data_IF_052071175371
#
_entry.id   IF_052071175371
#
_cell.length_a   1.000
_cell.length_b   1.000
_cell.length_c   1.000
_cell.angle_alpha   90.00
_cell.angle_beta   90.00
_cell.angle_gamma   90.00
#
_symmetry.space_group_name_H-M   'P 1'
#
loop_
_entity.id
_entity.type
_entity.pdbx_description
1 polymer ?
#
# COMPACT_ATOMS: atom_id res chain seq x y z
N UNK A 1 -17.11 23.01 -9.78
CA UNK A 1 -15.69 22.16 -10.24
C UNK A 1 -14.83 21.95 -9.05
N UNK A 2 -14.25 21.32 -8.25
CA UNK A 2 -13.85 20.76 -7.85
C UNK A 2 -11.90 20.33 -8.26
N UNK A 3 -10.96 20.66 -7.51
CA UNK A 3 -9.51 20.46 -7.84
C UNK A 3 -8.98 20.31 -6.91
N UNK A 4 -7.98 18.91 -7.13
CA UNK A 4 -6.88 19.08 -5.96
C UNK A 4 -5.76 19.36 -6.69
N UNK A 5 -5.01 20.04 -5.83
CA UNK A 5 -3.63 20.91 -6.11
C UNK A 5 -2.54 20.13 -5.62
N UNK A 6 -1.76 19.11 -6.02
CA UNK A 6 -0.82 18.29 -5.86
C UNK A 6 -0.31 17.03 -7.10
N UNK A 7 0.37 16.35 -6.27
CA UNK A 7 1.25 15.51 -7.55
C UNK A 7 0.62 14.18 -7.19
N UNK A 8 -0.65 14.11 -7.66
CA UNK A 8 -1.98 12.76 -7.68
C UNK A 8 -0.97 11.92 -8.79
N UNK A 9 -0.10 10.46 -8.59
CA UNK A 9 0.63 9.70 -9.07
C UNK A 9 -0.45 8.86 -9.35
N UNK A 10 -1.32 8.61 -8.72
CA UNK A 10 -1.83 7.13 -9.25
C UNK A 10 -3.58 7.58 -9.09
N UNK A 11 -4.41 6.84 -9.62
CA UNK A 11 -5.91 7.10 -9.85
C UNK A 11 -6.60 5.52 -9.81
N UNK A 12 -7.37 5.45 -8.52
CA UNK A 12 -7.95 4.30 -8.70
C UNK A 12 -9.81 4.99 -9.17
N UNK A 13 -10.62 3.84 -10.14
CA UNK A 13 -11.77 4.05 -10.16
C UNK A 13 -12.57 2.65 -10.08
N UNK A 14 -13.71 2.85 -9.45
CA UNK A 14 -14.80 1.89 -9.52
C UNK A 14 -15.52 2.21 -9.77
N UNK A 15 -17.26 1.16 -9.81
CA UNK A 15 -18.25 1.62 -9.71
C UNK A 15 -19.42 2.85 -8.45
N UNK A 16 -18.17 2.61 -7.70
CA UNK A 16 -18.80 3.71 -6.49
C UNK A 16 -17.92 4.59 -5.59
N UNK A 17 -17.25 4.67 -6.39
CA UNK A 17 -16.28 5.94 -6.32
C UNK A 17 -14.97 6.20 -6.92
N UNK A 18 -14.29 7.05 -6.52
CA UNK A 18 -12.96 7.32 -7.55
C UNK A 18 -11.90 7.79 -6.18
N UNK A 19 -10.96 7.44 -6.53
CA UNK A 19 -9.43 7.63 -5.02
C UNK A 19 -8.18 8.44 -6.11
N UNK A 20 -7.98 9.58 -5.48
CA UNK A 20 -6.65 9.56 -5.68
C UNK A 20 -5.73 9.46 -4.77
N UNK A 21 -4.28 9.00 -5.41
CA UNK A 21 -3.29 8.88 -4.09
C UNK A 21 -1.98 9.65 -4.44
N UNK A 22 -1.22 10.84 -3.68
CA UNK A 22 -0.33 11.41 -3.53
C UNK A 22 0.46 10.72 -2.67
N UNK A 23 1.69 10.31 -2.86
CA UNK A 23 2.91 9.99 -2.13
C UNK A 23 3.75 11.20 -1.61
N UNK A 24 3.68 11.52 -0.46
CA UNK A 24 4.67 12.36 0.22
C UNK A 24 6.13 11.82 0.65
N UNK A 25 7.35 12.18 -0.29
CA UNK A 25 8.35 12.13 -0.15
C UNK A 25 9.44 12.66 0.76
N UNK A 26 8.73 14.32 1.01
CA UNK A 26 9.21 15.16 1.69
C UNK A 26 10.33 15.26 2.76
N UNK A 27 9.98 13.87 3.43
CA UNK A 27 10.61 13.23 5.07
C UNK A 27 11.55 12.05 4.17
N UNK A 28 12.43 11.74 4.02
CA UNK A 28 12.88 10.31 3.80
C UNK A 28 12.88 9.48 4.88
N UNK A 29 12.26 8.43 4.45
CA UNK A 29 12.32 7.10 5.56
C UNK A 29 10.60 7.54 6.46
N UNK A 30 9.85 8.56 6.23
CA UNK A 30 8.52 8.77 7.10
C UNK A 30 7.71 9.47 5.30
N UNK A 31 7.71 8.50 4.63
CA UNK A 31 6.56 8.64 3.62
C UNK A 31 5.23 7.84 4.09
N UNK A 32 4.52 8.60 3.68
CA UNK A 32 2.88 9.10 3.45
C UNK A 32 2.47 8.96 2.16
N UNK A 33 1.46 8.02 1.94
CA UNK A 33 0.61 7.52 0.78
C UNK A 33 -0.77 8.81 1.77
N UNK A 34 -0.91 10.29 0.91
CA UNK A 34 -3.00 10.78 1.03
C UNK A 34 -3.35 9.97 0.16
N UNK A 35 -4.90 9.77 0.20
CA UNK A 35 -5.76 9.39 -0.12
C UNK A 35 -7.26 10.32 0.21
N UNK A 36 -7.27 10.75 -1.13
CA UNK A 36 -8.44 11.89 -1.85
C UNK A 36 -9.92 10.90 -2.15
N UNK A 37 -10.95 10.50 -1.27
CA UNK A 37 -11.66 10.30 -1.98
C UNK A 37 -12.92 10.91 -2.55
N UNK A 38 -13.67 10.82 -3.82
CA UNK A 38 -14.45 11.49 -4.34
C UNK A 38 -15.42 10.34 -4.65
N UNK A 39 -16.91 11.18 -4.16
CA UNK A 39 -18.24 10.17 -4.69
C UNK A 39 -18.90 10.36 -5.52
N UNK A 40 -19.42 9.85 -6.32
CA UNK A 40 -20.48 9.78 -7.86
C UNK A 40 -21.86 10.49 -7.06
N UNK A 41 -21.83 11.53 -7.58
CA UNK A 41 -23.53 12.07 -7.30
C UNK A 41 -24.14 12.32 -8.49
N UNK A 42 -25.64 12.97 -8.36
CA UNK A 42 -26.09 13.50 -9.94
C UNK A 42 -25.93 14.42 -10.43
N UNK A 43 -24.96 15.25 -9.39
CA UNK A 43 -23.97 16.33 -9.73
C UNK A 43 -22.94 16.48 -10.64
N UNK A 44 -22.01 15.18 -10.42
CA UNK A 44 -21.06 14.50 -10.76
C UNK A 44 -20.22 14.20 -9.89
N UNK A 45 -18.91 14.31 -9.97
CA UNK A 45 -18.27 13.67 -9.13
C UNK A 45 -17.67 14.89 -7.83
N UNK A 46 -18.11 14.57 -6.33
CA UNK A 46 -17.72 15.34 -5.64
C UNK A 46 -16.87 15.12 -4.54
N UNK A 47 -15.91 15.67 -4.13
CA UNK A 47 -15.01 15.61 -3.02
C UNK A 47 -15.31 15.30 -1.55
N UNK A 48 -15.37 13.86 -0.82
CA UNK A 48 -16.05 13.76 0.14
C UNK A 48 -15.00 13.39 1.09
N UNK A 49 -13.97 12.74 1.81
CA UNK A 49 -13.05 13.12 2.58
C UNK A 49 -11.28 13.01 1.25
N UNK A 50 -10.66 12.56 3.08
CA UNK A 50 -9.41 12.35 2.31
C UNK A 50 -8.45 11.21 3.93
N UNK A 51 -8.03 10.44 3.66
CA UNK A 51 -7.08 10.25 4.85
C UNK A 51 -5.37 10.08 4.60
N UNK A 52 -4.57 9.41 5.42
CA UNK A 52 -3.65 9.38 5.51
C UNK A 52 -2.82 8.10 5.87
N UNK A 53 -1.76 7.17 5.39
CA UNK A 53 -1.58 5.80 5.90
C UNK A 53 0.38 6.14 5.22
N UNK A 54 0.83 5.40 5.99
CA UNK A 54 2.32 5.32 6.25
C UNK A 54 2.64 4.73 5.07
N UNK A 55 4.15 4.90 4.21
CA UNK A 55 4.79 4.24 3.13
C UNK A 55 4.10 4.78 1.63
N UNK A 56 4.40 3.74 1.11
CA UNK A 56 3.69 4.23 -0.86
C UNK A 56 3.35 3.44 -1.15
N UNK A 57 2.71 3.43 -2.65
CA UNK A 57 2.10 2.44 -2.94
C UNK A 57 2.77 2.14 -4.33
N UNK A 58 3.14 0.95 -5.16
CA UNK A 58 3.37 0.29 -6.55
C UNK A 58 2.79 0.96 -7.31
N UNK A 59 2.04 1.09 -7.33
CA UNK A 59 0.31 1.26 -8.98
C UNK A 59 -0.42 1.36 -8.19
N UNK A 60 -1.99 1.78 -8.92
CA UNK A 60 -3.22 1.53 -9.08
C UNK A 60 -3.89 0.71 -8.34
N UNK A 61 -3.61 -0.93 -8.74
CA UNK A 61 -3.35 -2.11 -8.29
C UNK A 61 -3.28 -2.33 -6.54
N UNK A 62 -2.45 -1.31 -6.30
CA UNK A 62 -2.17 -1.56 -4.48
C UNK A 62 -3.76 -0.72 -3.69
N UNK A 63 -4.22 -0.77 -5.02
CA UNK A 63 -5.84 0.07 -4.10
C UNK A 63 -7.20 -0.54 -4.24
N UNK A 64 -8.31 -1.16 -3.54
CA UNK A 64 -9.66 -1.17 -4.00
C UNK A 64 -10.44 -1.08 -3.10
N UNK A 65 -11.81 -0.59 -3.55
CA UNK A 65 -12.95 -0.34 -2.78
C UNK A 65 -13.80 -1.22 -3.26
N UNK A 66 -14.64 -1.35 -2.31
CA UNK A 66 -15.96 -2.48 -2.09
C UNK A 66 -17.37 -1.77 -2.02
N UNK A 67 -17.28 -0.59 -1.84
CA UNK A 67 -18.30 0.28 -1.64
C UNK A 67 -18.35 0.28 0.01
N UNK A 68 -17.63 -0.25 1.20
CA UNK A 68 -18.22 0.04 2.26
C UNK A 68 -16.70 0.54 2.74
N UNK A 69 -15.05 -0.59 2.47
CA UNK A 69 -14.23 -0.19 2.85
C UNK A 69 -12.74 0.03 1.74
N UNK A 70 -12.43 0.66 1.87
CA UNK A 70 -11.27 0.89 0.81
C UNK A 70 -9.75 0.34 1.28
N UNK A 71 -9.15 -0.57 0.71
CA UNK A 71 -8.28 -1.38 1.39
C UNK A 71 -6.88 -1.10 0.15
N UNK A 72 -5.82 -0.86 0.72
CA UNK A 72 -4.73 -0.56 -0.19
C UNK A 72 -3.03 -1.06 1.34
N UNK A 73 -2.10 -1.63 -0.07
CA UNK A 73 -0.75 -1.95 0.61
C UNK A 73 0.09 -1.10 -0.23
N UNK A 74 0.85 -1.31 1.13
CA UNK A 74 2.14 0.10 1.02
C UNK A 74 3.38 -0.63 1.83
N UNK A 75 4.63 0.04 0.78
CA UNK A 75 5.60 -0.60 1.43
C UNK A 75 6.38 0.75 2.35
N UNK A 76 7.01 0.73 3.46
CA UNK A 76 7.02 1.43 4.47
C UNK A 76 9.08 1.14 4.20
N UNK A 77 9.68 2.48 4.05
CA UNK A 77 11.22 2.50 4.52
C UNK A 77 11.15 2.76 6.33
N UNK A 78 11.75 2.45 6.73
CA UNK A 78 11.58 2.03 8.06
C UNK A 78 13.01 2.99 8.76
N UNK A 79 13.37 4.05 9.28
CA UNK A 79 14.55 4.65 9.68
C UNK A 79 15.20 3.81 10.42
N UNK A 80 16.52 3.62 10.25
CA UNK A 80 17.70 2.80 11.31
C UNK A 80 18.62 4.00 11.68
N UNK A 81 18.59 3.85 12.79
CA UNK A 81 19.17 5.21 13.27
C UNK A 81 20.27 4.22 13.70
N UNK A 82 21.73 4.31 12.91
CA UNK A 82 22.66 3.70 12.85
C UNK A 82 23.36 4.49 14.20
N UNK A 83 23.30 4.17 15.69
CA UNK A 83 24.23 4.79 16.30
C UNK A 83 25.52 3.77 16.31
N UNK A 84 26.63 4.51 15.94
CA UNK A 84 28.13 4.13 15.94
C UNK A 84 28.79 5.27 15.31
N UNK A 85 28.62 6.48 15.05
CA UNK A 85 30.15 7.15 14.81
C UNK A 85 30.60 7.49 15.92
N UNK A 86 31.52 7.09 16.01
CA UNK A 86 32.68 8.16 17.28
C UNK A 86 32.52 9.05 16.37
N UNK A 87 32.72 10.09 16.89
CA UNK A 87 32.12 11.79 17.06
C UNK A 87 33.77 12.00 15.98
N UNK A 88 33.75 12.46 14.56
CA UNK A 88 34.51 13.67 14.04
C UNK A 88 33.53 15.17 14.37
N UNK A 89 34.54 15.96 14.66
CA UNK A 89 33.42 17.15 14.94
C UNK A 89 33.43 18.30 13.64
N UNK A 90 32.11 17.29 13.04
CA UNK A 90 31.13 18.14 12.44
C UNK A 90 29.91 17.40 12.45
N UNK A 91 29.12 18.27 12.55
CA UNK A 91 27.80 17.77 12.87
C UNK A 91 26.76 17.13 12.06
N UNK A 92 26.71 16.16 11.21
CA UNK A 92 25.56 15.87 9.95
C UNK A 92 25.77 14.55 10.17
N UNK A 93 24.83 13.38 11.21
CA UNK A 93 24.56 12.28 11.61
C UNK A 93 23.72 11.92 10.10
N UNK A 94 24.66 11.24 8.95
CA UNK A 94 24.17 10.25 7.60
C UNK A 94 23.76 9.12 8.54
N UNK A 95 22.27 9.77 8.17
CA UNK A 95 20.91 9.04 8.09
C UNK A 95 21.72 7.76 6.78
N UNK A 96 21.57 6.71 7.27
CA UNK A 96 21.95 5.93 6.07
C UNK A 96 20.20 5.18 6.25
N UNK A 97 19.44 4.96 5.01
CA UNK A 97 18.36 4.19 4.64
C UNK A 97 18.90 2.79 4.40
N UNK A 98 18.50 1.79 5.38
CA UNK A 98 18.89 -0.02 5.07
C UNK A 98 18.06 -0.33 4.32
N UNK A 99 18.34 -0.71 3.25
CA UNK A 99 16.95 -1.96 2.90
C UNK A 99 16.41 -3.05 3.39
N UNK A 100 17.23 -3.18 4.37
CA UNK A 100 17.00 -4.13 5.57
C UNK A 100 15.73 -4.31 5.99
N UNK A 101 15.54 -2.83 6.52
CA UNK A 101 14.49 -1.98 7.49
C UNK A 101 12.90 -1.73 6.68
N UNK A 102 13.20 -2.49 5.27
CA UNK A 102 11.91 -2.05 4.42
C UNK A 102 10.69 -3.18 4.87
N UNK A 103 9.88 -2.16 5.24
CA UNK A 103 8.39 -3.67 5.56
C UNK A 103 7.09 -3.08 4.44
N UNK A 104 6.14 -3.83 4.66
CA UNK A 104 5.45 -4.06 3.79
C UNK A 104 3.98 -4.60 4.85
N UNK A 105 2.81 -3.69 4.05
CA UNK A 105 1.72 -3.20 4.91
C UNK A 105 0.23 -3.55 4.03
N UNK A 106 -0.75 -3.79 4.65
CA UNK A 106 -2.12 -3.55 4.45
C UNK A 106 -2.84 -2.78 5.46
N UNK A 107 -3.37 -1.84 4.65
CA UNK A 107 -4.60 -0.68 5.34
C UNK A 107 -5.72 -1.13 5.18
N UNK A 108 -7.13 -1.25 5.89
CA UNK A 108 -8.37 -1.22 5.54
C UNK A 108 -8.97 -0.02 6.13
N UNK A 109 -9.67 0.93 5.56
CA UNK A 109 -9.71 1.74 5.98
C UNK A 109 -11.53 2.37 5.43
N UNK A 110 -12.40 3.00 6.84
CA UNK A 110 -13.84 2.86 6.95
C UNK A 110 -14.07 4.02 5.53
N UNK A 111 -15.42 4.53 5.88
CA UNK A 111 -16.05 5.80 4.55
C UNK A 111 -15.50 7.11 4.76
N UNK A 112 -15.12 7.36 6.22
CA UNK A 112 -14.20 8.60 6.53
C UNK A 112 -12.64 8.27 6.50
N UNK A 113 -12.27 7.01 5.98
CA UNK A 113 -10.80 7.32 5.52
C UNK A 113 -10.23 6.71 6.77
N UNK A 114 -10.58 6.20 7.95
CA UNK A 114 -9.89 6.37 9.03
C UNK A 114 -9.91 4.35 9.04
N UNK A 115 -8.08 4.49 9.10
CA UNK A 115 -7.91 2.98 9.37
C UNK A 115 -8.57 2.21 10.22
N UNK A 116 -9.57 0.78 9.58
CA UNK A 116 -9.78 0.39 11.30
C UNK A 116 -9.59 -0.82 11.11
N UNK A 117 -8.48 -1.72 10.31
CA UNK A 117 -8.07 -2.51 10.45
C UNK A 117 -6.26 -3.07 9.29
N UNK A 118 -5.60 -3.68 9.78
CA UNK A 118 -3.99 -3.76 9.38
C UNK A 118 -3.67 -5.47 9.17
N UNK A 119 -2.46 -5.42 8.54
CA UNK A 119 -1.16 -5.95 8.14
C UNK A 119 -0.54 -5.28 8.41
N UNK A 120 0.59 -5.50 9.40
CA UNK A 120 1.90 -4.59 9.38
C UNK A 120 3.25 -5.46 9.36
N UNK A 121 4.52 -4.98 8.92
CA UNK A 121 5.58 -5.85 9.12
C UNK A 121 6.22 -7.25 8.22
N UNK A 122 4.89 -7.36 7.25
CA UNK A 122 5.37 -8.54 6.22
C UNK A 122 6.60 -8.13 5.67
N UNK A 123 6.95 -9.43 5.18
CA UNK A 123 7.85 -9.32 4.21
C UNK A 123 9.47 -8.51 4.52
N UNK A 124 10.00 -8.51 5.68
CA UNK A 124 10.91 -7.84 6.38
C UNK A 124 12.16 -7.39 5.33
N UNK A 125 12.28 -6.70 4.57
CA UNK A 125 13.84 -6.31 3.72
C UNK A 125 13.18 -6.59 2.08
N UNK A 126 12.14 -6.65 1.77
CA UNK A 126 11.26 -6.53 0.81
C UNK A 126 10.45 -5.65 0.14
N UNK A 127 10.07 -5.73 -1.05
CA UNK A 127 9.62 -4.59 -1.50
C UNK A 127 8.06 -4.90 -2.49
N UNK A 128 7.13 -4.39 -2.11
CA UNK A 128 6.07 -4.71 -3.11
C UNK A 128 5.99 -4.74 -4.59
N UNK A 129 5.78 -5.96 -5.04
CA UNK A 129 5.84 -5.79 -6.69
C UNK A 129 4.94 -6.01 -7.05
N UNK A 130 3.63 -6.97 -6.76
CA UNK A 130 2.37 -6.95 -7.51
C UNK A 130 1.33 -6.82 -6.01
N UNK A 131 0.13 -6.12 -6.05
CA UNK A 131 -1.33 -6.25 -5.66
C UNK A 131 -2.49 -6.60 -6.15
N UNK A 132 -3.19 -7.73 -5.93
CA UNK A 132 -4.10 -7.91 -6.42
C UNK A 132 -5.30 -8.13 -5.24
N UNK A 133 -6.81 -7.41 -5.05
CA UNK A 133 -7.56 -7.70 -4.66
C UNK A 133 -8.57 -8.28 -5.29
N UNK A 134 -9.00 -9.86 -5.08
CA UNK A 134 -10.35 -10.36 -5.30
C UNK A 134 -11.42 -10.74 -4.47
N UNK A 135 -12.50 -10.11 -4.34
CA UNK A 135 -13.57 -10.61 -3.58
C UNK A 135 -12.68 -9.65 -2.09
N UNK A 136 -13.28 -10.98 -0.68
CA UNK A 136 -12.33 -10.92 0.46
C UNK A 136 -10.94 -10.99 0.57
N UNK A 137 -10.41 -11.34 -0.70
CA UNK A 137 -9.00 -11.89 -0.29
C UNK A 137 -7.89 -10.36 -1.09
N UNK A 138 -6.72 -10.21 -0.72
CA UNK A 138 -5.58 -9.70 -1.08
C UNK A 138 -4.56 -10.73 -1.43
N UNK A 139 -3.34 -10.75 -2.74
CA UNK A 139 -2.78 -11.16 -3.36
C UNK A 139 -1.65 -10.23 -3.17
N UNK A 140 -0.73 -10.38 -2.43
CA UNK A 140 0.84 -9.33 -2.26
C UNK A 140 1.86 -10.66 -2.51
N UNK A 141 2.21 -9.90 -3.83
CA UNK A 141 3.88 -10.74 -4.24
C UNK A 141 4.80 -9.14 -3.98
N UNK A 142 5.93 -9.74 -3.48
CA UNK A 142 6.82 -8.78 -2.53
C UNK A 142 8.20 -9.48 -3.13
N UNK A 143 9.21 -8.93 -3.09
CA UNK A 143 10.44 -9.58 -3.81
C UNK A 143 11.73 -9.05 -3.30
N UNK A 144 12.78 -9.83 -3.13
CA UNK A 144 13.94 -9.41 -2.91
C UNK A 144 14.93 -10.27 -3.46
N UNK A 145 15.17 -12.00 -3.56
CA UNK A 145 15.86 -12.84 -3.88
C UNK A 145 14.92 -14.28 -4.82
N UNK A 146 13.77 -14.21 -3.93
CA UNK A 146 12.78 -15.21 -3.90
C UNK A 146 11.42 -14.45 -3.55
N UNK A 147 10.31 -14.84 -4.27
CA UNK A 147 9.16 -14.00 -4.36
C UNK A 147 8.28 -14.97 -3.70
N UNK A 148 7.50 -14.05 -2.36
CA UNK A 148 6.85 -14.76 -1.48
C UNK A 148 5.44 -14.06 -1.59
N UNK A 149 4.90 -14.81 -2.06
CA UNK A 149 2.57 -14.70 -2.29
C UNK A 149 2.51 -14.91 -1.03
N UNK A 150 1.73 -13.45 -0.77
CA UNK A 150 0.97 -13.70 0.32
C UNK A 150 -0.50 -13.67 0.13
N UNK A 151 -1.47 -14.45 0.76
CA UNK A 151 -2.52 -14.44 0.86
C UNK A 151 -3.25 -14.30 2.04
N UNK A 152 -3.87 -12.98 2.12
CA UNK A 152 -4.52 -12.20 3.24
C UNK A 152 -6.20 -12.38 2.70
N UNK A 153 -6.53 -12.76 3.94
CA UNK A 153 -8.00 -12.75 4.47
C UNK A 153 -8.57 -11.20 4.73
N UNK A 154 -9.60 -10.61 4.56
CA UNK A 154 -10.30 -9.64 4.56
C UNK A 154 -11.52 -9.45 4.83
N UNK A 155 -11.90 -10.95 5.05
CA UNK A 155 -13.78 -11.05 5.04
C UNK A 155 -14.20 -10.40 6.52
N UNK A 156 -13.19 -10.45 7.42
CA UNK A 156 -13.17 -9.48 8.68
C UNK A 156 -12.13 -8.15 9.02
N UNK A 157 -12.93 -6.78 8.08
CA UNK A 157 -11.90 -5.55 7.42
C UNK A 157 -11.59 -5.45 8.88
N UNK A 158 -11.73 -5.52 10.10
CA UNK A 158 -11.29 -5.13 11.23
C UNK A 158 -9.97 -6.06 12.08
N UNK A 159 -9.95 -7.08 11.66
CA UNK A 159 -9.11 -8.17 11.47
C UNK A 159 -8.38 -9.06 10.69
N UNK A 160 -7.96 -8.57 9.55
CA UNK A 160 -7.60 -9.03 8.28
C UNK A 160 -6.23 -10.00 8.79
N UNK A 161 -6.23 -11.04 8.01
CA UNK A 161 -5.00 -12.06 8.75
C UNK A 161 -4.44 -12.81 7.44
N UNK A 162 -3.14 -12.90 7.51
CA UNK A 162 -2.08 -13.79 6.16
C UNK A 162 -2.84 -15.30 6.86
N UNK A 163 -3.37 -15.62 5.63
CA UNK A 163 -3.79 -17.17 5.15
C UNK A 163 -2.40 -17.95 5.38
N UNK A 164 -1.93 -17.29 4.57
CA UNK A 164 -0.47 -18.06 3.68
C UNK A 164 0.76 -17.28 2.98
N UNK A 165 1.69 -18.21 2.74
CA UNK A 165 3.01 -17.53 1.99
C UNK A 165 3.14 -18.92 1.36
N UNK A 166 3.26 -18.17 0.08
CA UNK A 166 3.78 -19.38 -1.02
C UNK A 166 4.91 -18.83 -2.00
N UNK A 167 6.26 -19.68 -1.75
CA UNK A 167 7.42 -19.51 -2.27
C UNK A 167 6.91 -20.29 -4.15
N UNK A 168 7.22 -18.63 -4.35
CA UNK A 168 7.60 -19.62 -6.00
C UNK A 168 8.28 -18.65 -6.70
N UNK A 169 9.52 -19.58 -7.51
CA UNK A 169 10.29 -19.28 -8.30
C UNK A 169 10.02 -17.97 -9.33
N UNK A 170 11.20 -17.34 -9.54
CA UNK A 170 10.55 -16.05 -10.41
C UNK A 170 9.72 -15.06 -9.96
N UNK A 171 9.52 -13.86 -10.23
CA UNK A 171 8.78 -12.59 -9.84
C UNK A 171 7.79 -12.05 -10.76
N UNK A 172 6.76 -12.01 -10.32
CA UNK A 172 5.12 -11.98 -11.28
C UNK A 172 4.87 -9.81 -10.88
N UNK A 173 5.30 -9.34 -11.92
CA UNK A 173 5.11 -8.13 -11.61
C UNK A 173 3.49 -8.00 -11.99
N UNK A 174 2.99 -8.46 -12.23
CA UNK A 174 1.43 -8.21 -12.26
C UNK A 174 0.35 -9.92 -12.54
N UNK A 175 -0.36 -9.49 -11.79
CA UNK A 175 -1.77 -10.73 -10.97
C UNK A 175 -2.86 -10.31 -11.76
N UNK A 176 -3.63 -11.28 -12.95
CA UNK A 176 -4.53 -10.85 -13.56
C UNK A 176 -5.49 -12.68 -12.80
N UNK A 177 -6.81 -12.50 -12.07
CA UNK A 177 -7.81 -13.30 -11.93
C UNK A 177 -8.72 -13.54 -13.24
N UNK A 178 -8.48 -14.88 -13.90
CA UNK A 178 -8.76 -15.52 -14.98
C UNK A 178 -9.55 -15.87 -14.93
N UNK A 179 -10.62 -16.53 -13.65
CA UNK A 179 -12.05 -17.14 -13.06
C UNK A 179 -11.63 -17.47 -11.16
N UNK A 180 -12.26 -17.51 -10.83
CA UNK A 180 -12.60 -17.67 -9.02
C UNK A 180 -11.95 -18.83 -8.53
N UNK A 181 -10.96 -18.65 -8.04
CA UNK A 181 -9.41 -19.17 -7.74
C UNK A 181 -8.58 -19.41 -8.35
N UNK A 182 -8.50 -18.57 -9.74
CA UNK A 182 -7.02 -18.44 -10.33
C UNK A 182 -7.17 -17.31 -10.41
N UNK A 183 -5.37 -17.28 -10.05
CA UNK A 183 -4.90 -15.72 -10.82
C UNK A 183 -3.44 -16.67 -11.36
N UNK A 184 -2.99 -15.90 -12.52
CA UNK A 184 -1.88 -15.67 -13.22
C UNK A 184 -1.20 -14.73 -12.84
N UNK A 185 0.67 -15.05 -12.59
CA UNK A 185 1.27 -14.09 -12.52
C UNK A 185 1.92 -13.94 -13.58
N UNK A 186 2.30 -12.88 -13.92
CA UNK A 186 2.81 -12.21 -15.60
C UNK A 186 4.03 -11.47 -15.03
#
# INVERSE_FOLDING_TARGET
CEAVLGNCNNLYASSKGLFLSETDYSKRAEEKTRIYRFDYTEKGVEFKCKGEIPGYINNQFSMSYDGQYFRIATTVNKRVISGNSESTQFGDAMISISTADRVNNLYILDDNMQVVGKVEDMAKGELIKSVRFVGNMAYVVTFRQTDPLFVIDLTDPKNPTVKGELKIPGFSQYLHPIADGFLVGV
#
